data_IF_662204159427
#
_entry.id   IF_662204159427
#
_cell.length_a   1.000
_cell.length_b   1.000
_cell.length_c   1.000
_cell.angle_alpha   90.00
_cell.angle_beta   90.00
_cell.angle_gamma   90.00
#
_symmetry.space_group_name_H-M   'P 1'
#
loop_
_entity.id
_entity.type
_entity.pdbx_description
1 polymer ?
#
# COMPACT_ATOMS: atom_id res chain seq x y z
N UNK A 1 -25.43 63.74 6.62
CA UNK A 1 -26.71 62.30 6.65
C UNK A 1 -26.22 61.97 5.52
N UNK A 2 -26.51 60.68 5.14
CA UNK A 2 -24.72 59.96 5.09
C UNK A 2 -24.92 59.54 3.44
N UNK A 3 -24.11 58.56 3.48
CA UNK A 3 -23.46 57.49 2.54
C UNK A 3 -22.30 57.39 1.62
N UNK A 4 -20.79 57.18 2.31
CA UNK A 4 -20.34 55.96 2.45
C UNK A 4 -19.58 54.90 1.21
N UNK A 5 -18.69 54.39 1.83
CA UNK A 5 -17.65 53.63 0.53
C UNK A 5 -16.79 54.60 -0.66
N UNK A 6 -15.28 54.31 -0.45
CA UNK A 6 -14.71 53.39 0.03
C UNK A 6 -13.41 52.87 -0.39
N UNK A 7 -11.96 52.84 -0.39
CA UNK A 7 -11.18 53.15 -1.26
C UNK A 7 -11.06 51.13 -1.51
N UNK A 8 -10.69 51.13 -3.14
CA UNK A 8 -10.37 50.07 -3.38
C UNK A 8 -8.68 49.57 -3.69
N UNK A 9 -8.65 48.71 -2.14
CA UNK A 9 -7.13 48.39 -2.26
C UNK A 9 -7.03 47.17 -3.04
N UNK A 10 -5.39 47.11 -3.38
CA UNK A 10 -4.95 46.17 -4.78
C UNK A 10 -5.20 44.92 -4.61
N UNK A 11 -5.69 44.32 -5.19
CA UNK A 11 -5.73 42.41 -5.84
C UNK A 11 -4.49 42.19 -5.42
N UNK A 12 -4.13 41.83 -4.18
CA UNK A 12 -2.93 40.95 -3.74
C UNK A 12 -3.00 39.70 -4.47
N UNK A 13 -2.47 38.95 -5.65
CA UNK A 13 -2.23 37.55 -5.66
C UNK A 13 -1.73 36.74 -4.89
N UNK A 14 -2.41 36.44 -4.13
CA UNK A 14 -2.67 35.21 -2.98
C UNK A 14 -1.80 33.89 -3.49
N UNK A 15 -0.62 34.17 -3.89
CA UNK A 15 -0.02 32.41 -4.48
C UNK A 15 -0.28 31.78 -3.16
N UNK A 16 -0.84 30.43 -3.03
CA UNK A 16 -1.43 29.52 -2.29
C UNK A 16 0.47 28.65 -2.23
N UNK A 17 1.09 28.90 -1.54
CA UNK A 17 2.51 28.12 -1.26
C UNK A 17 1.29 27.33 -0.17
N UNK A 18 1.48 25.71 -0.04
CA UNK A 18 1.18 24.69 0.14
C UNK A 18 1.52 23.30 0.35
N UNK A 19 3.03 23.67 0.88
CA UNK A 19 3.47 22.65 1.29
C UNK A 19 2.68 22.39 2.73
N UNK A 20 1.57 21.67 2.94
CA UNK A 20 1.13 21.04 3.54
C UNK A 20 2.00 19.73 3.81
N UNK A 21 2.15 18.98 5.01
CA UNK A 21 2.49 17.76 5.20
C UNK A 21 1.24 16.81 4.64
N UNK A 22 1.18 16.31 3.88
CA UNK A 22 0.62 14.94 2.63
C UNK A 22 -0.14 14.18 4.02
N UNK A 23 -0.72 14.77 4.17
CA UNK A 23 -1.88 13.79 5.18
C UNK A 23 -1.33 12.36 5.11
N UNK A 24 -1.08 11.54 6.09
CA UNK A 24 -1.10 10.25 6.03
C UNK A 24 -2.48 9.04 5.74
N UNK A 25 -3.05 9.39 5.00
CA UNK A 25 -4.18 8.61 3.85
C UNK A 25 -4.28 7.44 5.08
N UNK A 26 -5.15 7.43 5.97
CA UNK A 26 -5.81 6.01 6.88
C UNK A 26 -5.89 5.26 5.75
N UNK A 27 -5.01 4.05 5.55
CA UNK A 27 -5.01 2.85 4.57
C UNK A 27 -6.28 1.54 5.50
N UNK A 28 -7.72 1.48 4.69
CA UNK A 28 -8.05 0.57 4.84
C UNK A 28 -7.21 -0.65 5.18
N UNK A 29 -7.53 -1.69 6.04
CA UNK A 29 -6.89 -3.16 6.37
C UNK A 29 -8.26 -4.15 6.43
N UNK A 30 -8.24 -5.12 5.19
CA UNK A 30 -8.40 -6.22 4.97
C UNK A 30 -8.26 -7.05 5.91
N UNK A 31 -8.25 -8.07 6.32
CA UNK A 31 -8.40 -9.34 6.80
C UNK A 31 -9.51 -10.62 5.99
N UNK A 32 -9.11 -11.27 5.44
CA UNK A 32 -9.71 -12.05 4.69
C UNK A 32 -8.86 -13.65 4.89
N UNK A 33 -9.71 -14.84 5.13
CA UNK A 33 -9.25 -16.44 5.06
C UNK A 33 -9.69 -16.73 3.32
N UNK A 34 -10.60 -15.99 2.88
CA UNK A 34 -10.92 -16.36 1.34
C UNK A 34 -11.71 -15.16 0.78
N UNK A 35 -12.20 -15.13 -0.62
CA UNK A 35 -12.78 -14.28 -1.35
C UNK A 35 -12.17 -13.14 -1.80
N UNK A 36 -12.71 -12.03 -2.60
CA UNK A 36 -12.37 -11.11 -3.01
C UNK A 36 -11.95 -9.87 -1.91
N UNK A 37 -10.63 -9.18 -2.85
CA UNK A 37 -10.18 -8.34 -1.96
C UNK A 37 -9.88 -6.89 -2.10
N UNK A 38 -11.51 -6.56 -3.02
CA UNK A 38 -12.17 -5.44 -3.59
C UNK A 38 -11.51 -4.83 -4.24
N UNK A 39 -10.83 -3.51 -3.87
CA UNK A 39 -10.04 -2.38 -4.69
C UNK A 39 -8.47 -2.40 -4.33
N UNK A 40 -8.11 -3.29 -3.01
CA UNK A 40 -6.78 -3.37 -2.42
C UNK A 40 -5.90 -3.57 -3.37
N UNK A 41 -4.88 -3.35 -3.77
CA UNK A 41 -3.69 -3.18 -4.40
C UNK A 41 -2.84 -3.51 -4.26
N UNK A 42 -2.47 -2.36 -2.93
CA UNK A 42 -0.96 -1.61 -2.39
C UNK A 42 -0.32 -3.03 -1.68
N UNK A 43 -0.55 -3.80 -0.77
CA UNK A 43 0.27 -4.46 -0.16
C UNK A 43 -0.67 -5.50 0.21
N UNK A 44 -0.01 -7.44 -0.11
CA UNK A 44 -0.83 -8.45 0.04
C UNK A 44 0.30 -9.19 1.37
N UNK A 45 -0.25 -9.89 2.50
CA UNK A 45 0.21 -9.92 3.60
C UNK A 45 -0.21 -11.24 3.30
N UNK A 46 0.07 -12.37 2.54
CA UNK A 46 -0.19 -13.60 2.74
C UNK A 46 0.27 -14.71 3.50
N UNK A 47 -1.02 -15.29 4.66
CA UNK A 47 -0.03 -15.89 6.14
C UNK A 47 -0.82 -17.28 5.03
N UNK A 48 -1.02 -17.40 4.34
CA UNK A 48 -1.25 -19.45 3.84
C UNK A 48 -0.28 -20.14 3.43
N UNK A 49 -0.10 -21.08 2.99
CA UNK A 49 0.88 -22.33 2.53
C UNK A 49 0.72 -22.09 1.03
N UNK A 50 -0.63 -21.53 0.54
CA UNK A 50 -0.53 -21.23 -0.88
C UNK A 50 -0.35 -19.86 -1.25
N UNK A 51 -0.05 -19.69 -2.56
CA UNK A 51 -0.25 -18.54 -3.00
C UNK A 51 -1.44 -18.12 -3.80
N UNK A 52 -2.12 -17.19 -3.26
CA UNK A 52 -3.18 -16.91 -3.92
C UNK A 52 -3.70 -16.30 -5.31
N UNK A 53 -4.73 -16.50 -6.18
CA UNK A 53 -4.47 -16.29 -7.44
C UNK A 53 -4.74 -14.67 -7.59
N UNK A 54 -4.98 -13.77 -7.06
CA UNK A 54 -4.75 -12.15 -7.32
C UNK A 54 -3.81 -11.81 -6.72
N UNK A 55 -2.58 -12.86 -6.42
CA UNK A 55 -1.73 -11.84 -5.46
C UNK A 55 -0.83 -10.83 -6.67
N UNK A 56 -0.72 -11.15 -7.89
CA UNK A 56 -0.23 -10.68 -9.21
C UNK A 56 -0.81 -8.95 -9.25
N UNK A 57 -2.11 -8.63 -9.29
CA UNK A 57 -2.12 -7.62 -8.37
C UNK A 57 -2.38 -6.32 -7.87
N UNK A 58 -0.93 -6.78 -6.75
CA UNK A 58 -0.20 -6.03 -5.58
C UNK A 58 0.64 -5.87 -5.95
N UNK A 59 0.87 -4.46 -5.18
CA UNK A 59 2.63 -4.02 -5.70
C UNK A 59 3.32 -4.72 -5.15
N UNK A 60 3.47 -5.05 -3.60
CA UNK A 60 4.18 -5.74 -2.89
C UNK A 60 3.38 -6.89 -2.10
N UNK A 61 4.17 -8.03 -2.27
CA UNK A 61 3.80 -9.36 -1.23
C UNK A 61 4.80 -9.73 -0.36
N UNK A 62 4.28 -9.77 0.87
CA UNK A 62 4.85 -10.31 2.29
C UNK A 62 4.44 -11.67 2.30
N UNK A 63 5.15 -12.18 2.82
CA UNK A 63 5.10 -13.61 3.57
C UNK A 63 5.39 -14.15 4.48
N UNK A 64 5.34 -14.62 5.40
CA UNK A 64 5.74 -14.67 6.84
C UNK A 64 6.33 -16.09 6.56
N UNK A 65 7.63 -16.50 7.22
CA UNK A 65 8.17 -18.29 6.86
C UNK A 65 8.16 -18.58 8.28
N UNK A 66 6.99 -19.51 8.80
CA UNK A 66 7.06 -20.09 10.16
C UNK A 66 8.24 -21.04 10.19
N UNK A 67 8.75 -21.10 11.66
CA UNK A 67 10.30 -21.59 11.88
C UNK A 67 9.92 -23.56 11.17
N UNK A 68 9.31 -24.20 11.35
CA UNK A 68 8.95 -25.47 10.84
C UNK A 68 9.42 -26.00 9.67
N UNK A 69 10.16 -27.45 9.75
CA UNK A 69 11.16 -27.69 8.12
C UNK A 69 9.79 -27.37 7.16
N UNK A 70 8.49 -28.47 7.54
CA UNK A 70 7.53 -28.11 6.06
C UNK A 70 6.82 -27.14 6.13
N UNK A 71 7.22 -25.84 6.68
CA UNK A 71 6.86 -24.34 6.63
C UNK A 71 7.78 -23.88 5.72
N UNK A 72 8.79 -24.07 5.95
CA UNK A 72 10.18 -23.47 5.44
C UNK A 72 10.14 -24.23 3.85
N UNK A 73 10.20 -25.68 3.45
CA UNK A 73 9.99 -26.05 2.58
C UNK A 73 8.93 -25.57 1.40
N UNK A 74 8.12 -25.36 2.17
CA UNK A 74 6.46 -24.54 1.12
C UNK A 74 7.00 -23.26 1.35
N UNK A 75 7.29 -22.55 1.99
CA UNK A 75 8.00 -20.90 1.51
C UNK A 75 9.57 -20.91 0.52
N UNK A 76 10.36 -21.71 0.74
CA UNK A 76 11.05 -21.66 -0.44
C UNK A 76 10.61 -22.60 -2.33
N UNK A 77 9.76 -23.31 -2.35
CA UNK A 77 8.81 -23.53 -3.12
C UNK A 77 7.97 -22.16 -3.86
N UNK A 78 7.69 -21.45 -2.85
CA UNK A 78 6.68 -20.29 -3.26
C UNK A 78 8.09 -18.80 -3.74
N UNK A 79 9.25 -19.10 -2.84
CA UNK A 79 10.20 -17.87 -3.10
C UNK A 79 10.55 -18.51 -4.54
N UNK A 80 10.83 -19.25 -4.99
CA UNK A 80 11.56 -19.93 -6.36
C UNK A 80 9.91 -19.76 -7.12
N UNK A 81 8.83 -19.70 -7.19
CA UNK A 81 8.01 -19.30 -8.18
C UNK A 81 7.18 -18.10 -8.34
N UNK A 82 8.27 -17.31 -7.26
CA UNK A 82 8.12 -15.84 -7.77
C UNK A 82 9.47 -15.21 -8.53
N UNK A 83 10.22 -15.87 -8.13
CA UNK A 83 11.82 -15.65 -8.85
C UNK A 83 11.84 -15.78 -10.06
N UNK A 84 11.20 -17.06 -10.90
CA UNK A 84 11.40 -17.30 -11.51
C UNK A 84 10.58 -17.12 -12.84
N UNK A 85 9.63 -15.65 -12.35
CA UNK A 85 8.63 -15.03 -12.93
C UNK A 85 9.02 -13.64 -12.83
N UNK A 86 10.46 -13.22 -12.41
CA UNK A 86 11.15 -12.19 -12.53
C UNK A 86 10.53 -11.30 -11.00
N UNK A 87 9.98 -11.55 -10.65
CA UNK A 87 9.69 -10.62 -9.43
C UNK A 87 10.71 -10.04 -8.71
N UNK A 88 11.20 -8.99 -8.21
CA UNK A 88 12.56 -8.51 -7.24
C UNK A 88 11.86 -8.93 -5.61
N UNK A 89 12.67 -9.95 -5.33
CA UNK A 89 12.55 -10.78 -3.69
C UNK A 89 13.59 -10.16 -2.59
N UNK A 90 13.00 -9.40 -1.57
CA UNK A 90 13.77 -9.47 -0.68
C UNK A 90 13.07 -10.41 0.47
N UNK A 91 14.20 -10.46 0.99
CA UNK A 91 14.14 -11.32 2.51
C UNK A 91 14.64 -10.40 3.56
N UNK A 92 13.69 -10.14 4.35
CA UNK A 92 13.91 -9.49 5.78
C UNK A 92 14.15 -10.83 6.84
N UNK A 93 15.07 -10.59 7.38
CA UNK A 93 15.56 -11.51 8.96
C UNK A 93 15.65 -10.44 10.11
N UNK A 94 14.61 -11.54 11.00
CA UNK A 94 13.62 -10.43 11.90
C UNK A 94 13.95 -11.29 13.13
#
# INVERSE_FOLDING_TARGET
LPHRHENSEPDTSKTQNSDAPSAIKKGNILIAHSGNVGEHHDVLINLTDKTPEFFSRFDRLAEIVPGTDTAKEKSRQRYKYYRDRGYPLKVHNL
#
